data_IF_250523588362
#
_entry.id   IF_250523588362
#
_cell.length_a   1.000
_cell.length_b   1.000
_cell.length_c   1.000
_cell.angle_alpha   90.00
_cell.angle_beta   90.00
_cell.angle_gamma   90.00
#
_symmetry.space_group_name_H-M   'P 1'
#
loop_
_entity.id
_entity.type
_entity.pdbx_description
1 polymer ?
#
# COMPACT_ATOMS: atom_id res chain seq x y z
N UNK A 1 -24.47 33.30 47.37
CA UNK A 1 -24.43 33.08 46.03
C UNK A 1 -24.47 32.18 44.76
N UNK A 2 -25.23 32.27 43.45
CA UNK A 2 -24.95 31.38 42.66
C UNK A 2 -24.63 31.67 41.41
N UNK A 3 -23.43 30.66 40.99
CA UNK A 3 -22.85 31.21 40.13
C UNK A 3 -23.56 30.93 38.48
N UNK A 4 -24.14 32.15 37.72
CA UNK A 4 -24.65 32.08 36.94
C UNK A 4 -24.26 32.39 35.45
N UNK A 5 -23.00 32.45 35.49
CA UNK A 5 -22.03 33.03 34.08
C UNK A 5 -20.70 31.95 34.04
N UNK A 6 -21.10 31.31 32.90
CA UNK A 6 -19.74 30.11 32.42
C UNK A 6 -20.12 28.96 32.17
N UNK A 7 -21.46 28.63 31.65
CA UNK A 7 -21.41 27.22 30.76
C UNK A 7 -20.73 27.68 29.81
N UNK A 8 -19.41 27.05 29.69
CA UNK A 8 -18.81 26.42 28.59
C UNK A 8 -18.92 26.27 27.51
N UNK A 9 -19.09 26.72 26.52
CA UNK A 9 -19.50 26.15 24.86
C UNK A 9 -18.94 24.91 25.00
N UNK A 10 -19.73 24.43 24.67
CA UNK A 10 -18.86 22.89 24.14
C UNK A 10 -17.55 22.70 23.10
N UNK A 11 -16.94 22.19 24.03
CA UNK A 11 -15.60 22.32 23.35
C UNK A 11 -15.26 21.60 21.88
N UNK A 12 -15.19 22.28 20.71
CA UNK A 12 -15.46 22.11 19.46
C UNK A 12 -14.46 20.75 19.58
N UNK A 13 -14.97 19.91 18.60
CA UNK A 13 -13.76 19.05 18.82
C UNK A 13 -12.36 19.19 18.09
N UNK A 14 -11.13 19.18 19.21
CA UNK A 14 -10.07 19.18 17.83
C UNK A 14 -9.92 18.68 16.78
N UNK A 15 -9.63 19.11 15.85
CA UNK A 15 -9.66 18.69 14.38
C UNK A 15 -8.32 17.65 14.68
N UNK A 16 -9.29 16.24 13.53
CA UNK A 16 -8.38 15.41 13.49
C UNK A 16 -7.10 15.17 12.73
N UNK A 17 -6.40 13.98 12.64
CA UNK A 17 -5.12 14.20 11.53
C UNK A 17 -5.69 14.63 10.40
N UNK A 18 -6.43 13.66 9.83
CA UNK A 18 -6.85 13.36 8.86
C UNK A 18 -7.84 14.42 8.41
N UNK A 19 -8.71 15.15 8.93
CA UNK A 19 -9.05 16.84 8.93
C UNK A 19 -8.28 17.89 8.44
N UNK A 20 -7.18 17.71 9.60
CA UNK A 20 -5.88 18.74 9.07
C UNK A 20 -4.82 18.02 7.93
N UNK A 21 -5.04 17.13 7.39
CA UNK A 21 -3.84 16.38 5.87
C UNK A 21 -5.07 17.20 4.94
N UNK A 22 -6.55 16.68 5.27
CA UNK A 22 -7.49 17.14 3.85
C UNK A 22 -7.53 18.94 3.88
N UNK A 23 -7.51 19.70 5.09
CA UNK A 23 -7.25 21.27 5.19
C UNK A 23 -6.01 21.59 3.68
N UNK A 24 -5.00 21.08 4.40
CA UNK A 24 -3.12 21.24 3.70
C UNK A 24 -3.63 20.96 2.40
N UNK A 25 -4.08 19.85 2.40
CA UNK A 25 -4.10 19.31 0.53
C UNK A 25 -5.38 19.93 -0.24
N UNK A 26 -6.08 20.56 0.39
CA UNK A 26 -7.21 21.60 -0.58
C UNK A 26 -6.41 23.13 -0.42
N UNK A 27 -5.57 23.62 0.40
CA UNK A 27 -4.78 24.95 0.12
C UNK A 27 -3.28 23.93 -1.27
N UNK A 28 -2.84 23.14 -0.90
CA UNK A 28 -2.27 22.96 -1.93
C UNK A 28 -2.49 22.89 -3.48
N UNK A 29 -3.91 22.76 -3.92
CA UNK A 29 -4.26 22.28 -4.59
C UNK A 29 -5.18 23.99 -5.12
N UNK A 30 -5.23 24.62 -4.18
CA UNK A 30 -5.61 25.95 -4.43
C UNK A 30 -4.10 27.39 -5.00
N UNK A 31 -2.85 26.82 -4.53
CA UNK A 31 -1.91 26.94 -4.72
C UNK A 31 -1.35 26.45 -6.44
N UNK A 32 -1.16 25.29 -6.87
CA UNK A 32 -1.32 24.45 -7.93
C UNK A 32 -2.33 25.95 -9.09
N UNK A 33 -3.73 25.88 -8.69
CA UNK A 33 -4.39 26.71 -9.69
C UNK A 33 -3.65 27.84 -9.78
N UNK A 34 -3.14 28.77 -8.91
CA UNK A 34 -2.55 29.87 -8.94
C UNK A 34 -1.03 29.75 -9.35
N UNK A 35 -0.46 28.78 -9.31
CA UNK A 35 0.95 28.72 -10.51
C UNK A 35 0.90 28.12 -11.92
N UNK A 36 -0.44 27.68 -11.95
CA UNK A 36 -1.01 27.38 -13.34
C UNK A 36 -1.72 28.48 -14.02
N UNK A 37 -2.34 29.58 -13.16
CA UNK A 37 -2.94 30.75 -13.89
C UNK A 37 -1.64 31.99 -13.83
N UNK A 38 -0.48 31.83 -13.56
CA UNK A 38 0.66 32.35 -13.86
C UNK A 38 1.59 31.85 -14.71
N UNK A 39 1.66 30.70 -14.38
CA UNK A 39 2.31 30.14 -16.17
C UNK A 39 1.83 30.45 -17.27
N UNK A 40 0.66 30.16 -17.33
CA UNK A 40 -0.13 30.56 -18.68
C UNK A 40 -0.02 32.27 -18.91
N UNK A 41 0.20 33.07 -17.79
CA UNK A 41 0.48 34.38 -18.23
C UNK A 41 1.81 34.70 -18.68
N UNK A 42 2.86 33.71 -18.43
CA UNK A 42 4.66 33.44 -18.64
C UNK A 42 4.33 33.35 -20.23
N UNK A 43 3.72 32.27 -20.26
CA UNK A 43 3.58 31.71 -21.75
C UNK A 43 3.10 32.94 -22.80
N UNK A 44 2.27 33.36 -22.30
CA UNK A 44 1.68 34.72 -23.14
C UNK A 44 2.26 35.56 -23.34
N UNK A 45 3.38 36.42 -22.05
CA UNK A 45 4.12 37.24 -22.06
C UNK A 45 5.68 36.83 -22.96
N UNK A 46 5.90 35.11 -22.98
CA UNK A 46 7.24 35.11 -23.50
C UNK A 46 6.99 35.36 -25.10
N UNK A 47 5.92 34.81 -25.63
CA UNK A 47 4.92 35.13 -27.41
C UNK A 47 5.04 35.96 -27.60
N UNK A 48 4.73 36.85 -26.73
CA UNK A 48 4.28 38.56 -26.99
C UNK A 48 5.92 38.87 -27.07
N UNK A 49 7.18 39.07 -26.45
CA UNK A 49 8.22 39.11 -26.05
C UNK A 49 8.84 38.36 -28.01
N UNK A 50 8.79 37.19 -28.22
CA UNK A 50 9.56 36.71 -29.53
C UNK A 50 8.63 37.91 -30.47
N UNK A 51 7.80 38.26 -30.39
CA UNK A 51 7.21 39.19 -31.71
C UNK A 51 8.35 40.30 -31.52
N UNK A 52 8.99 40.36 -30.78
CA UNK A 52 9.08 42.17 -30.76
C UNK A 52 10.91 42.02 -30.80
N UNK A 53 11.41 42.76 -31.46
CA UNK A 53 13.04 42.89 -31.41
C UNK A 53 13.58 43.26 -30.23
N UNK A 54 14.58 42.58 -29.76
CA UNK A 54 15.29 42.89 -28.42
C UNK A 54 15.70 44.07 -28.34
N UNK A 55 15.82 44.58 -26.86
CA UNK A 55 16.33 45.23 -26.52
C UNK A 55 15.25 46.65 -26.76
N UNK A 56 14.48 46.90 -27.66
CA UNK A 56 13.08 48.16 -27.81
C UNK A 56 12.84 48.12 -26.69
N UNK A 57 12.13 49.27 -26.02
CA UNK A 57 11.70 49.95 -24.88
C UNK A 57 10.48 48.70 -24.66
N UNK A 58 9.41 48.18 -25.68
CA UNK A 58 8.09 47.58 -25.37
C UNK A 58 8.79 46.25 -25.00
N UNK A 59 10.08 45.95 -25.51
CA UNK A 59 10.54 44.36 -25.44
C UNK A 59 11.07 44.60 -23.78
N UNK A 60 11.65 45.07 -23.43
CA UNK A 60 11.99 45.77 -21.95
C UNK A 60 10.64 45.55 -20.94
N UNK A 61 9.99 46.30 -21.53
CA UNK A 61 8.48 46.53 -20.91
C UNK A 61 8.24 45.02 -20.58
N UNK A 62 7.94 44.26 -21.49
CA UNK A 62 7.33 42.64 -21.52
C UNK A 62 8.12 42.01 -20.39
N UNK A 63 9.49 42.16 -20.88
CA UNK A 63 10.57 41.09 -19.56
C UNK A 63 10.33 41.63 -18.40
N UNK A 64 10.42 43.14 -17.87
CA UNK A 64 9.93 43.38 -16.56
C UNK A 64 8.84 42.79 -16.11
N UNK A 65 7.98 42.75 -17.33
CA UNK A 65 6.16 42.56 -16.52
C UNK A 65 6.70 40.65 -16.39
N UNK A 66 6.94 39.87 -17.08
CA UNK A 66 7.82 38.53 -16.86
C UNK A 66 8.05 38.22 -15.91
N UNK A 67 9.28 38.86 -15.54
CA UNK A 67 10.11 38.82 -14.43
C UNK A 67 9.35 39.26 -13.12
N UNK A 68 8.19 40.01 -13.00
CA UNK A 68 7.49 40.10 -11.58
C UNK A 68 6.50 38.99 -11.74
N UNK A 69 5.62 38.15 -13.09
CA UNK A 69 5.20 37.19 -12.70
C UNK A 69 5.60 36.19 -12.24
N UNK A 70 7.07 35.83 -13.25
CA UNK A 70 7.86 34.86 -12.35
C UNK A 70 8.28 34.81 -10.83
N UNK A 71 8.55 35.63 -10.25
CA UNK A 71 8.38 35.80 -8.63
C UNK A 71 7.66 35.96 -8.11
N UNK A 72 6.73 36.15 -8.71
CA UNK A 72 4.97 35.66 -7.83
C UNK A 72 5.08 34.06 -7.93
N UNK A 73 5.45 33.31 -9.04
CA UNK A 73 4.92 32.23 -9.36
C UNK A 73 6.25 31.24 -8.47
N UNK A 74 7.46 31.84 -8.44
CA UNK A 74 8.24 31.22 -7.69
C UNK A 74 7.87 31.20 -6.06
N UNK A 75 7.10 32.20 -5.70
CA UNK A 75 6.68 32.73 -4.22
C UNK A 75 5.54 31.69 -3.92
N UNK A 76 4.58 31.36 -4.70
CA UNK A 76 3.79 29.98 -4.76
C UNK A 76 4.05 28.78 -4.97
N UNK A 77 4.91 28.16 -6.00
CA UNK A 77 5.79 26.94 -5.50
C UNK A 77 6.33 26.90 -4.09
N UNK A 78 7.19 27.72 -3.66
CA UNK A 78 7.72 27.82 -2.25
C UNK A 78 6.60 27.41 -0.98
N UNK A 79 5.80 28.44 -1.19
CA UNK A 79 4.56 28.01 -0.20
C UNK A 79 3.78 26.58 -0.52
N UNK A 80 3.53 26.73 -2.08
CA UNK A 80 2.74 24.77 -1.93
C UNK A 80 3.78 23.59 -1.71
N UNK A 81 4.71 24.00 -1.93
CA UNK A 81 5.97 22.96 -1.66
C UNK A 81 5.72 22.93 -0.02
N UNK A 82 6.02 23.95 0.96
CA UNK A 82 5.98 23.86 2.64
C UNK A 82 4.72 23.45 2.83
N UNK A 83 3.68 23.63 2.18
CA UNK A 83 2.55 22.10 2.81
C UNK A 83 2.55 21.15 1.95
N UNK A 84 3.32 20.60 1.01
CA UNK A 84 3.61 19.66 0.55
C UNK A 84 3.98 18.47 1.49
N UNK A 85 5.31 19.48 2.53
CA UNK A 85 5.92 18.84 3.33
C UNK A 85 5.29 18.55 4.48
N UNK A 86 4.46 19.69 4.78
CA UNK A 86 3.57 19.35 5.70
C UNK A 86 2.55 18.49 6.02
N UNK A 87 2.04 18.15 4.88
CA UNK A 87 1.42 17.11 4.36
C UNK A 87 1.50 15.49 4.60
N UNK A 88 2.82 15.33 3.83
CA UNK A 88 3.72 14.29 4.03
C UNK A 88 4.03 14.04 6.00
N UNK A 89 4.66 15.17 6.53
CA UNK A 89 4.78 14.79 8.25
C UNK A 89 3.77 14.46 8.70
N UNK A 90 2.22 14.66 8.23
CA UNK A 90 1.23 14.39 8.87
C UNK A 90 0.52 12.73 8.34
N UNK A 91 0.65 12.73 7.10
CA UNK A 91 0.33 11.22 6.87
C UNK A 91 1.60 10.32 7.47
N UNK A 92 2.99 10.74 7.58
CA UNK A 92 3.60 9.77 8.50
C UNK A 92 3.18 9.64 9.83
N UNK A 93 2.74 10.96 10.38
CA UNK A 93 2.61 10.97 11.64
C UNK A 93 0.77 9.65 11.91
N UNK A 94 0.27 9.67 10.92
CA UNK A 94 -1.00 9.06 10.82
C UNK A 94 -0.99 7.85 10.81
N UNK A 95 0.22 7.03 9.89
CA UNK A 95 0.95 5.63 9.97
C UNK A 95 1.08 5.47 10.78
N UNK A 96 2.17 5.86 11.52
CA UNK A 96 2.85 5.72 12.75
C UNK A 96 1.64 5.71 14.05
N UNK A 97 0.71 6.32 14.36
CA UNK A 97 -0.45 6.54 14.75
C UNK A 97 -1.21 5.24 14.67
N UNK A 98 -1.40 5.06 13.57
CA UNK A 98 -2.15 3.62 13.02
C UNK A 98 -1.73 2.42 13.49
N UNK A 99 -0.37 2.04 13.57
CA UNK A 99 0.33 0.90 14.11
C UNK A 99 0.53 1.27 15.19
N UNK A 100 0.45 2.15 15.98
CA UNK A 100 0.40 2.32 17.86
C UNK A 100 -0.79 1.43 18.38
N UNK A 101 -1.78 1.93 17.47
CA UNK A 101 -3.40 1.34 17.93
C UNK A 101 -3.27 -0.18 17.71
N UNK A 102 -2.22 -0.45 16.73
CA UNK A 102 -2.66 -1.98 16.45
C UNK A 102 -1.88 -2.73 17.80
N UNK A 103 -1.06 -2.09 17.97
CA UNK A 103 0.56 -2.76 18.67
C UNK A 103 -0.86 -2.71 20.32
N UNK A 104 -1.41 -1.56 20.85
CA UNK A 104 -2.32 -1.73 21.70
C UNK A 104 -3.22 -2.38 21.40
N UNK A 105 -3.39 -2.99 20.73
CA UNK A 105 -4.81 -4.27 20.43
C UNK A 105 -4.38 -5.18 20.51
N UNK A 106 -3.11 -5.76 20.15
CA UNK A 106 -2.29 -6.75 20.03
C UNK A 106 -1.63 -6.97 21.78
N UNK A 107 -0.91 -6.04 22.17
CA UNK A 107 -0.81 -6.14 23.68
C UNK A 107 -2.04 -6.85 24.62
N UNK A 108 -3.20 -6.14 23.86
CA UNK A 108 -4.63 -6.37 25.02
C UNK A 108 -5.13 -7.44 24.86
N UNK A 109 -4.71 -8.00 23.75
CA UNK A 109 -5.19 -9.21 23.44
C UNK A 109 -4.03 -10.41 23.91
N UNK A 110 -3.13 -10.85 24.30
CA UNK A 110 -2.11 -10.87 24.69
C UNK A 110 -2.17 -11.08 26.11
N UNK A 111 -2.72 -9.90 27.06
CA UNK A 111 -2.88 -9.83 28.34
C UNK A 111 -4.43 -10.22 28.51
N UNK A 112 -5.20 -10.56 27.42
CA UNK A 112 -6.22 -11.35 28.02
C UNK A 112 -6.18 -12.74 27.55
N UNK A 113 -5.44 -13.15 26.82
CA UNK A 113 -4.82 -14.34 26.57
C UNK A 113 -4.03 -15.42 27.80
N UNK A 114 -3.07 -13.99 28.62
CA UNK A 114 -2.03 -14.58 29.41
C UNK A 114 -3.07 -14.52 31.00
N UNK A 115 -4.40 -13.89 31.06
CA UNK A 115 -5.53 -13.89 32.11
C UNK A 115 -5.94 -15.06 32.25
N UNK A 116 -6.46 -15.54 30.77
CA UNK A 116 -7.53 -16.68 30.59
C UNK A 116 -6.13 -18.11 31.06
N UNK A 117 -4.71 -18.02 30.16
CA UNK A 117 -4.11 -18.89 30.09
C UNK A 117 -3.55 -19.19 31.73
N UNK A 118 -3.66 -18.04 32.76
CA UNK A 118 -3.21 -18.10 34.42
C UNK A 118 -4.95 -18.71 35.08
N UNK A 119 -5.88 -18.92 34.32
CA UNK A 119 -6.67 -19.66 35.07
C UNK A 119 -6.76 -20.64 34.72
N UNK A 120 -6.58 -21.05 33.75
CA UNK A 120 -6.56 -22.75 33.10
C UNK A 120 -5.75 -23.27 33.95
N UNK A 121 -4.18 -22.69 34.36
CA UNK A 121 -2.88 -22.94 34.85
C UNK A 121 -3.98 -23.61 36.47
N UNK A 122 -4.44 -22.83 36.67
CA UNK A 122 -4.86 -23.38 38.29
C UNK A 122 -6.14 -23.92 38.20
N UNK A 123 -6.53 -24.87 37.38
CA UNK A 123 -7.75 -26.14 37.15
C UNK A 123 -6.43 -27.22 36.76
N UNK A 124 -5.55 -26.83 36.59
CA UNK A 124 -4.32 -28.16 36.01
C UNK A 124 -4.04 -28.49 37.74
N UNK A 125 -4.55 -29.77 38.34
CA UNK A 125 -4.09 -30.46 39.44
C UNK A 125 -2.88 -31.12 38.76
N UNK A 126 -1.72 -30.51 39.69
CA UNK A 126 -0.02 -31.07 39.22
C UNK A 126 -0.41 -32.14 39.53
N UNK A 127 -1.37 -33.32 40.40
CA UNK A 127 -1.19 -34.44 41.42
C UNK A 127 -1.62 -35.30 39.93
N UNK A 128 -2.84 -34.81 38.84
CA UNK A 128 -3.15 -35.25 37.85
C UNK A 128 -2.16 -35.21 36.30
N UNK A 129 -1.33 -34.52 36.59
CA UNK A 129 0.00 -35.03 35.32
C UNK A 129 0.85 -35.89 35.76
N UNK A 130 0.92 -36.22 37.14
CA UNK A 130 2.05 -37.31 37.82
C UNK A 130 1.21 -38.59 36.95
N UNK A 131 -0.20 -38.37 37.40
CA UNK A 131 -1.16 -40.12 36.72
C UNK A 131 -1.35 -39.73 35.62
N UNK A 132 -0.90 -38.90 34.91
CA UNK A 132 -1.25 -38.45 32.97
C UNK A 132 0.34 -39.03 32.81
N UNK A 133 1.46 -39.34 33.38
CA UNK A 133 2.79 -39.90 32.87
C UNK A 133 2.73 -40.90 33.52
N UNK A 134 2.38 -41.32 34.40
CA UNK A 134 2.08 -42.89 34.79
C UNK A 134 1.28 -43.86 33.34
N UNK A 135 0.11 -43.18 33.45
CA UNK A 135 -0.85 -43.44 32.37
C UNK A 135 -0.29 -43.40 30.60
N UNK A 136 0.71 -42.53 30.40
CA UNK A 136 1.23 -42.43 29.24
C UNK A 136 2.51 -43.28 28.91
N UNK A 137 3.36 -43.87 30.14
CA UNK A 137 4.04 -44.76 30.08
C UNK A 137 3.35 -46.22 29.97
N UNK A 138 1.84 -46.37 30.57
CA UNK A 138 1.30 -47.78 30.37
C UNK A 138 0.48 -47.59 28.91
N UNK A 139 0.02 -46.76 28.31
CA UNK A 139 -0.29 -46.64 26.95
C UNK A 139 0.90 -46.63 26.13
N UNK A 140 2.50 -46.42 26.23
CA UNK A 140 3.63 -46.37 25.72
C UNK A 140 4.10 -47.79 25.77
N UNK A 141 3.33 -48.64 26.32
CA UNK A 141 4.11 -50.14 26.89
C UNK A 141 3.03 -50.82 26.26
N UNK A 142 1.56 -50.66 26.51
CA UNK A 142 0.56 -50.94 25.82
C UNK A 142 0.59 -50.86 24.23
N UNK A 143 1.21 -50.00 23.93
CA UNK A 143 1.49 -49.56 22.33
C UNK A 143 2.56 -50.50 21.69
N UNK A 144 3.49 -50.96 22.48
CA UNK A 144 4.85 -51.50 22.28
C UNK A 144 4.03 -53.39 22.31
N UNK A 145 3.82 -52.85 23.49
CA UNK A 145 2.84 -54.69 23.18
C UNK A 145 2.04 -54.87 22.26
N UNK A 146 1.17 -53.97 21.50
CA UNK A 146 0.62 -53.84 20.92
C UNK A 146 0.87 -54.28 19.39
N UNK A 147 2.62 -53.59 18.58
CA UNK A 147 3.16 -54.00 17.98
C UNK A 147 4.26 -54.58 17.65
N UNK A 148 4.34 -55.69 19.23
CA UNK A 148 4.94 -56.51 19.46
C UNK A 148 3.47 -57.77 19.09
N UNK A 149 2.63 -58.22 19.64
CA UNK A 149 1.80 -58.32 19.20
C UNK A 149 0.69 -58.89 17.83
N UNK A 150 1.14 -57.20 17.53
CA UNK A 150 0.71 -57.70 15.60
C UNK A 150 1.74 -57.93 14.92
N UNK A 151 3.53 -58.20 15.00
CA UNK A 151 3.73 -58.36 14.93
C UNK A 151 4.49 -58.20 13.66
N UNK A 152 4.47 -56.51 13.50
CA UNK A 152 4.90 -55.55 12.65
C UNK A 152 5.80 -54.58 12.45
N UNK A 153 7.41 -55.01 12.60
CA UNK A 153 8.23 -54.10 12.78
C UNK A 153 8.08 -53.56 11.20
N UNK A 154 7.76 -52.25 11.60
CA UNK A 154 8.22 -51.65 10.28
C UNK A 154 9.40 -50.90 10.68
N UNK A 155 10.40 -51.35 10.61
CA UNK A 155 11.67 -50.66 10.05
C UNK A 155 11.44 -49.76 9.07
N UNK A 156 11.61 -48.51 9.60
CA UNK A 156 11.30 -47.02 8.42
C UNK A 156 12.65 -46.68 7.78
N UNK A 157 13.37 -47.82 6.80
CA UNK A 157 14.66 -47.99 6.21
C UNK A 157 14.81 -46.98 6.00
N UNK A 158 16.08 -46.49 5.69
CA UNK A 158 16.91 -45.47 5.00
C UNK A 158 16.12 -44.21 3.76
N UNK A 159 15.05 -43.42 3.90
CA UNK A 159 14.15 -42.99 2.89
C UNK A 159 15.55 -42.04 1.67
N UNK A 160 15.38 -42.78 0.26
CA UNK A 160 16.36 -42.62 -0.72
C UNK A 160 15.62 -40.95 -1.11
N UNK A 161 16.75 -40.16 -0.82
CA UNK A 161 16.27 -38.48 -1.21
C UNK A 161 16.41 -38.78 -2.42
N UNK A 162 16.55 -39.44 -3.33
CA UNK A 162 16.34 -39.12 -4.96
C UNK A 162 15.31 -39.65 -5.33
N UNK A 163 14.19 -40.08 -5.09
CA UNK A 163 13.05 -40.47 -5.27
C UNK A 163 12.28 -39.07 -4.68
N UNK A 164 12.15 -38.73 -3.37
CA UNK A 164 12.02 -37.40 -2.98
C UNK A 164 11.87 -35.81 -3.96
N UNK A 165 13.54 -36.10 -4.46
CA UNK A 165 13.67 -34.57 -5.58
C UNK A 165 13.44 -35.24 -6.90
N UNK A 166 13.23 -36.42 -7.17
CA UNK A 166 11.75 -36.57 -8.31
C UNK A 166 10.37 -36.09 -8.31
N UNK A 167 10.15 -36.29 -6.96
CA UNK A 167 8.54 -35.97 -7.09
C UNK A 167 8.31 -35.00 -6.86
N UNK A 168 9.73 -33.81 -6.15
CA UNK A 168 9.52 -32.42 -5.97
C UNK A 168 9.49 -31.67 -7.35
N UNK A 169 10.63 -32.17 -8.07
CA UNK A 169 10.85 -31.80 -9.87
C UNK A 169 9.56 -31.96 -10.42
N UNK A 170 8.54 -33.08 -10.23
CA UNK A 170 7.06 -33.28 -10.81
C UNK A 170 6.32 -32.26 -10.76
N UNK A 171 6.12 -31.76 -9.58
CA UNK A 171 5.37 -30.64 -8.97
C UNK A 171 5.53 -29.22 -9.18
N UNK A 172 7.09 -29.49 -9.48
CA UNK A 172 7.85 -27.78 -10.13
C UNK A 172 7.03 -27.67 -11.64
N UNK A 173 7.26 -28.44 -12.35
CA UNK A 173 6.77 -28.86 -13.70
C UNK A 173 5.14 -28.41 -13.91
N UNK A 174 4.82 -28.96 -13.12
CA UNK A 174 3.11 -28.51 -13.12
C UNK A 174 2.64 -27.06 -13.04
N UNK A 175 3.42 -26.54 -12.04
CA UNK A 175 3.36 -24.83 -12.08
C UNK A 175 3.32 -24.03 -13.40
N UNK A 176 4.57 -24.41 -13.85
CA UNK A 176 4.90 -23.40 -14.90
C UNK A 176 4.42 -23.49 -16.18
N UNK A 177 3.31 -24.75 -16.56
CA UNK A 177 2.60 -24.84 -17.48
C UNK A 177 1.31 -24.81 -17.94
N UNK A 178 0.19 -23.70 -16.64
CA UNK A 178 -0.53 -22.87 -16.21
C UNK A 178 -0.26 -21.91 -16.33
N UNK A 179 -0.32 -20.90 -17.58
CA UNK A 179 -0.62 -19.36 -18.33
C UNK A 179 -1.07 -18.80 -16.75
N UNK A 180 -0.43 -18.02 -16.63
CA UNK A 180 -1.19 -16.29 -15.79
C UNK A 180 -2.68 -16.30 -16.13
N UNK A 181 -3.54 -15.96 -15.28
CA UNK A 181 -4.92 -16.34 -15.33
C UNK A 181 -5.52 -15.06 -16.23
N UNK A 182 -6.16 -15.07 -17.27
CA UNK A 182 -6.76 -14.31 -18.25
C UNK A 182 -7.20 -13.18 -17.86
N UNK A 183 -7.67 -12.84 -16.75
CA UNK A 183 -8.42 -11.74 -15.99
C UNK A 183 -7.41 -10.68 -16.27
N UNK A 184 -6.12 -10.63 -16.26
CA UNK A 184 -5.01 -9.84 -16.07
C UNK A 184 -4.38 -8.83 -16.98
N UNK A 185 -4.97 -9.01 -18.67
CA UNK A 185 -4.84 -8.13 -19.79
C UNK A 185 -6.38 -7.78 -20.24
N UNK A 186 -6.53 -6.48 -20.06
CA UNK A 186 -7.67 -5.61 -19.91
C UNK A 186 -8.11 -5.77 -22.03
N UNK A 187 -9.53 -5.94 -22.26
CA UNK A 187 -10.45 -4.72 -23.18
C UNK A 187 -10.70 -3.78 -22.57
N UNK A 188 -11.44 -2.61 -23.40
CA UNK A 188 -12.24 -2.38 -24.60
C UNK A 188 -11.71 -1.89 -25.59
N UNK A 189 -12.55 -1.30 -27.06
CA UNK A 189 -13.41 -2.11 -27.40
C UNK A 189 -12.93 -1.49 -28.96
N UNK A 190 -13.86 -2.66 -29.97
CA UNK A 190 -14.02 -2.56 -31.08
C UNK A 190 -14.81 -1.75 -31.51
N UNK A 191 -14.60 -0.67 -32.85
CA UNK A 191 -15.73 -0.26 -33.87
C UNK A 191 -15.08 -0.90 -35.28
N UNK A 192 -16.43 -1.29 -35.90
CA UNK A 192 -16.55 -1.86 -37.42
C UNK A 192 -15.85 -1.79 -38.58
N UNK A 193 -15.95 -2.50 -39.36
CA UNK A 193 -15.44 -3.06 -40.49
C UNK A 193 -16.39 -2.74 -41.51
N UNK A 194 -16.20 -1.81 -42.40
CA UNK A 194 -16.42 -2.38 -43.90
C UNK A 194 -15.36 -1.66 -44.67
N UNK A 195 -14.65 -2.50 -45.54
CA UNK A 195 -13.61 -2.49 -46.97
C UNK A 195 -13.93 -3.48 -47.91
N UNK A 196 -14.84 -2.46 -48.23
CA UNK A 196 -15.83 -2.69 -50.15
C UNK A 196 -14.73 -2.41 -50.68
N UNK A 197 -14.03 -2.81 -51.84
CA UNK A 197 -13.62 -2.83 -53.44
C UNK A 197 -12.36 -2.23 -53.21
N UNK A 198 -11.47 -3.29 -54.09
CA UNK A 198 -11.08 -3.17 -55.18
C UNK A 198 -9.51 -2.10 -55.40
N UNK A 199 -8.53 -2.60 -55.98
CA UNK A 199 -7.94 -2.12 -56.97
C UNK A 199 -6.51 -2.57 -56.58
N UNK A 200 -5.51 -3.54 -57.02
CA UNK A 200 -4.99 -3.80 -58.74
C UNK A 200 -3.52 -3.06 -58.41
N UNK A 201 -2.58 -4.34 -58.78
CA UNK A 201 -1.53 -3.63 -59.66
C UNK A 201 0.17 -3.24 -59.44
N UNK A 202 1.14 -4.46 -59.40
CA UNK A 202 1.59 -4.47 -59.87
C UNK A 202 3.37 -3.30 -59.23
N UNK A 203 4.34 -4.02 -59.05
CA UNK A 203 5.83 -4.55 -59.63
C UNK A 203 6.63 -5.03 -59.28
N UNK A 204 7.15 -5.85 -60.40
CA UNK A 204 8.38 -5.91 -60.73
C UNK A 204 9.51 -6.53 -59.25
N UNK A 205 9.91 -8.00 -59.31
CA UNK A 205 11.71 -8.18 -59.14
C UNK A 205 11.73 -9.73 -58.78
N UNK A 206 12.11 -9.96 -59.98
CA UNK A 206 13.64 -11.46 -60.21
C UNK A 206 12.54 -12.77 -59.40
N UNK A 207 12.72 -13.87 -60.48
CA UNK A 207 13.56 -14.46 -61.05
C UNK A 207 13.14 -15.26 -61.98
#
# INVERSE_FOLDING_TARGET
>A
MRRIFGGGKPATPQPTLEEATQRVDARVTVMDEKIQKLDNELIGLREKMAKVRPGTSTHNMLKQKALKVLKQRKLYEGQRDQMMNQSFNMEQVSFTTQSMKDTITTVGAMKTASKEMKKQFKHLDIDEIDNLQDDLADIYDQHNEIQDALGRSYDVGEIDESELDAELAALGDEIELDSTPSYLNDTPALPEVPNDSVAMQQAAAMK
#
